data_IF_279545111157
#
_entry.id   IF_279545111157
#
_cell.length_a   1.000
_cell.length_b   1.000
_cell.length_c   1.000
_cell.angle_alpha   90.00
_cell.angle_beta   90.00
_cell.angle_gamma   90.00
#
_symmetry.space_group_name_H-M   'P 1'
#
loop_
_entity.id
_entity.type
_entity.pdbx_description
1 polymer ?
#
# COMPACT_ATOMS: atom_id res chain seq x y z
N UNK A 1 14.59 -5.71 -9.90
CA UNK A 1 13.84 -4.96 -8.35
C UNK A 1 12.53 -5.51 -7.87
N UNK A 2 13.05 -6.80 -7.65
CA UNK A 2 11.58 -7.07 -6.95
C UNK A 2 11.68 -7.66 -5.88
N UNK A 3 11.57 -6.77 -4.57
CA UNK A 3 11.40 -7.16 -3.08
C UNK A 3 10.10 -7.16 -2.30
N UNK A 4 8.96 -6.46 -2.62
CA UNK A 4 7.86 -5.79 -2.40
C UNK A 4 6.74 -6.65 -1.78
N UNK A 5 6.74 -7.83 -2.94
CA UNK A 5 5.93 -8.47 -2.55
C UNK A 5 5.86 -9.94 -1.62
N UNK A 6 6.57 -9.50 -0.96
CA UNK A 6 7.01 -10.59 0.53
C UNK A 6 6.40 -10.10 1.79
N UNK A 7 6.07 -9.04 2.03
CA UNK A 7 5.26 -8.13 2.78
C UNK A 7 3.93 -8.51 2.92
N UNK A 8 3.06 -8.98 2.27
CA UNK A 8 1.68 -9.41 1.92
C UNK A 8 1.41 -10.81 2.01
N UNK A 9 3.05 -11.61 1.67
CA UNK A 9 2.81 -13.19 2.34
C UNK A 9 2.87 -13.35 3.35
N UNK A 10 3.11 -12.52 4.54
CA UNK A 10 3.63 -12.79 5.89
C UNK A 10 2.78 -12.74 6.84
N UNK A 11 0.92 -11.97 6.61
CA UNK A 11 -0.04 -11.73 6.85
C UNK A 11 -1.02 -12.85 6.07
N UNK A 12 -1.33 -13.51 7.20
CA UNK A 12 -2.37 -14.64 6.78
C UNK A 12 -3.53 -14.16 5.89
N UNK A 13 -4.10 -14.16 4.94
CA UNK A 13 -5.22 -13.59 4.51
C UNK A 13 -6.35 -14.20 5.38
N UNK A 14 -6.36 -15.24 6.28
CA UNK A 14 -7.10 -15.47 7.03
C UNK A 14 -7.75 -14.63 8.43
N UNK A 15 -6.73 -13.88 8.42
CA UNK A 15 -6.77 -13.06 9.41
C UNK A 15 -7.83 -11.77 8.87
N UNK A 16 -7.35 -10.98 7.70
CA UNK A 16 -7.96 -9.68 6.79
C UNK A 16 -9.51 -9.58 6.65
N UNK A 17 -9.97 -10.78 6.85
CA UNK A 17 -11.24 -10.85 6.20
C UNK A 17 -12.29 -10.44 7.63
N UNK A 18 -11.71 -10.16 9.04
CA UNK A 18 -12.23 -9.38 10.40
C UNK A 18 -12.05 -7.97 10.67
N UNK A 19 -10.95 -7.63 10.14
CA UNK A 19 -10.43 -6.10 10.78
C UNK A 19 -9.58 -5.75 9.42
N UNK A 20 -10.31 -4.85 9.01
CA UNK A 20 -9.42 -4.57 7.33
C UNK A 20 -8.47 -3.09 7.97
N UNK A 21 -9.42 -2.31 8.95
CA UNK A 21 -8.81 -1.10 9.31
C UNK A 21 -6.87 -1.27 9.68
N UNK A 22 -6.86 -2.24 10.49
CA UNK A 22 -5.54 -2.44 11.55
C UNK A 22 -4.59 -3.11 11.05
N UNK A 23 -5.34 -3.74 9.88
CA UNK A 23 -4.48 -4.29 8.78
C UNK A 23 -3.48 -3.24 7.59
N UNK A 24 -4.22 -2.19 7.51
CA UNK A 24 -4.14 -1.41 6.64
C UNK A 24 -3.09 -0.11 7.34
N UNK A 25 -3.39 0.39 8.98
CA UNK A 25 -2.33 0.34 9.61
C UNK A 25 -1.07 0.19 9.91
N UNK A 26 -1.35 -1.57 9.97
CA UNK A 26 -0.29 -2.16 10.14
C UNK A 26 0.88 -2.08 8.86
N UNK A 27 0.69 -2.04 8.09
CA UNK A 27 1.54 -2.04 6.80
C UNK A 27 2.09 -0.85 6.54
N UNK A 28 1.25 0.51 6.96
CA UNK A 28 1.14 1.89 6.66
C UNK A 28 3.03 2.01 7.55
N UNK A 29 2.82 1.91 9.32
CA UNK A 29 3.89 1.76 10.31
C UNK A 29 4.76 0.86 9.40
N UNK A 30 4.37 -0.38 8.94
CA UNK A 30 5.68 -1.05 8.72
C UNK A 30 6.88 -0.37 7.83
N UNK A 31 5.86 0.35 6.48
CA UNK A 31 6.78 1.05 5.99
C UNK A 31 7.18 2.26 5.77
N UNK A 32 6.65 3.03 7.09
CA UNK A 32 7.41 4.75 7.81
C UNK A 32 8.67 3.76 8.62
N UNK A 33 8.46 2.84 9.77
CA UNK A 33 9.62 2.10 9.96
C UNK A 33 10.69 2.28 9.78
N UNK A 34 10.35 1.41 8.28
CA UNK A 34 11.48 0.62 7.29
C UNK A 34 12.12 1.67 6.90
N UNK A 35 11.43 2.61 6.29
CA UNK A 35 11.89 4.13 5.93
C UNK A 35 12.81 4.47 7.00
N UNK A 36 12.43 5.09 8.04
CA UNK A 36 13.23 5.65 9.29
C UNK A 36 14.49 5.09 9.91
N UNK A 37 14.07 3.39 9.56
CA UNK A 37 15.60 2.80 10.18
C UNK A 37 16.63 3.04 9.07
N UNK A 38 16.07 2.66 7.59
CA UNK A 38 17.11 3.59 6.43
C UNK A 38 17.80 4.73 6.53
N UNK A 39 16.95 5.84 7.11
CA UNK A 39 17.43 7.21 7.00
C UNK A 39 19.08 7.18 8.11
N UNK A 40 18.65 6.37 9.64
CA UNK A 40 19.39 6.65 10.84
C UNK A 40 20.77 5.76 10.58
N UNK A 41 20.42 4.86 9.47
CA UNK A 41 21.40 4.09 8.98
C UNK A 41 22.62 5.12 7.63
N UNK A 42 21.99 5.91 7.13
CA UNK A 42 22.48 6.38 5.97
C UNK A 42 23.39 8.00 6.56
N UNK A 43 22.40 8.17 8.06
CA UNK A 43 23.28 9.41 8.51
C UNK A 43 24.40 8.73 9.72
N UNK A 44 24.70 8.01 9.98
CA UNK A 44 25.58 7.09 10.56
C UNK A 44 26.47 6.76 9.79
N UNK A 45 26.73 6.01 8.89
CA UNK A 45 27.50 6.07 7.69
C UNK A 45 27.57 7.63 7.66
N UNK A 46 27.19 8.43 7.08
CA UNK A 46 27.80 9.95 6.83
C UNK A 46 28.73 10.17 7.57
N UNK A 47 28.43 10.52 8.43
CA UNK A 47 28.89 10.59 9.78
C UNK A 47 30.55 10.37 10.04
N UNK A 48 30.16 8.87 10.44
CA UNK A 48 31.94 8.15 9.75
C UNK A 48 32.65 8.32 8.79
N UNK A 49 31.80 8.72 7.44
CA UNK A 49 33.26 9.18 6.49
C UNK A 49 33.00 10.35 6.95
N UNK A 50 32.73 11.25 7.17
CA UNK A 50 32.98 12.87 7.43
C UNK A 50 34.21 13.00 8.65
N UNK A 51 33.88 12.04 9.75
CA UNK A 51 34.80 11.85 11.09
C UNK A 51 36.30 11.63 10.73
N UNK A 52 36.56 10.41 9.62
CA UNK A 52 37.73 10.14 8.84
C UNK A 52 37.98 11.03 7.77
N UNK A 53 37.42 11.63 7.25
CA UNK A 53 38.01 12.10 5.96
C UNK A 53 37.82 13.80 5.68
N UNK A 54 37.56 14.45 7.04
CA UNK A 54 37.40 15.76 6.99
C UNK A 54 37.03 16.34 8.89
N UNK A 55 37.76 15.81 9.65
CA UNK A 55 37.56 16.56 11.17
C UNK A 55 37.32 17.84 11.05
N UNK A 56 37.73 19.24 9.76
CA UNK A 56 37.20 20.76 10.45
C UNK A 56 35.79 21.00 9.85
N UNK A 57 35.13 19.61 9.47
CA UNK A 57 33.51 19.88 8.72
C UNK A 57 32.69 19.57 10.33
N UNK A 58 33.33 18.97 11.25
CA UNK A 58 32.68 18.42 11.89
C UNK A 58 32.03 19.59 12.99
N UNK A 59 32.96 20.97 12.84
CA UNK A 59 32.51 21.76 14.09
C UNK A 59 30.96 22.43 13.20
N UNK A 60 30.78 22.12 12.23
CA UNK A 60 29.08 22.11 11.65
C UNK A 60 28.25 21.07 12.44
N UNK A 61 28.51 19.84 12.89
CA UNK A 61 27.58 19.21 13.42
C UNK A 61 27.68 19.59 14.70
N UNK A 62 28.51 20.24 15.43
CA UNK A 62 28.19 20.46 16.90
C UNK A 62 27.33 21.05 17.67
N UNK A 63 26.80 22.06 16.99
CA UNK A 63 25.56 23.04 16.63
C UNK A 63 24.23 21.93 16.91
N UNK A 64 23.38 22.04 18.16
CA UNK A 64 22.66 21.47 17.86
C UNK A 64 21.05 21.70 16.93
N UNK A 65 21.29 23.00 16.47
CA UNK A 65 20.48 23.34 15.50
C UNK A 65 20.72 22.39 14.08
N UNK A 66 21.38 21.63 13.73
CA UNK A 66 21.71 21.22 12.86
C UNK A 66 20.91 19.38 13.45
N UNK A 67 21.46 19.04 14.31
CA UNK A 67 20.57 17.60 14.74
C UNK A 67 18.98 17.91 15.25
N UNK A 68 18.68 18.95 15.51
CA UNK A 68 17.00 19.38 15.46
C UNK A 68 16.78 19.46 13.59
N UNK A 69 17.38 19.65 12.50
CA UNK A 69 17.11 19.66 11.32
C UNK A 69 17.12 18.24 11.16
N UNK A 70 18.09 17.52 11.27
CA UNK A 70 18.22 16.07 11.00
C UNK A 70 17.10 15.31 11.59
N UNK A 71 16.61 15.63 12.58
CA UNK A 71 15.35 14.87 13.54
C UNK A 71 14.38 15.27 12.00
N UNK A 72 14.13 16.82 11.86
CA UNK A 72 12.89 16.99 11.40
C UNK A 72 12.74 16.16 10.00
N UNK A 73 13.85 16.19 9.06
CA UNK A 73 14.07 15.51 7.70
C UNK A 73 13.91 13.68 8.08
N UNK A 74 14.29 13.16 9.10
CA UNK A 74 14.03 11.93 9.26
C UNK A 74 11.92 11.82 9.31
N UNK A 75 11.59 12.86 10.06
CA UNK A 75 10.46 12.16 10.32
C UNK A 75 9.53 12.85 9.37
N UNK A 76 10.05 13.46 8.53
CA UNK A 76 9.22 13.83 7.39
C UNK A 76 9.34 13.09 6.08
N UNK A 77 11.11 12.03 6.47
CA UNK A 77 10.82 10.69 5.40
C UNK A 77 10.12 9.91 5.62
N UNK A 78 9.95 9.73 7.31
CA UNK A 78 8.86 8.29 7.21
C UNK A 78 7.25 9.05 6.45
N UNK A 79 6.87 10.46 7.07
CA UNK A 79 5.76 10.58 6.68
C UNK A 79 5.49 10.41 5.30
N UNK A 80 6.17 11.01 4.34
CA UNK A 80 6.07 11.10 3.20
C UNK A 80 6.10 9.58 2.75
N UNK A 81 6.78 8.61 2.81
CA UNK A 81 7.08 7.01 2.73
C UNK A 81 5.89 6.14 3.16
N UNK A 82 4.88 6.64 4.46
CA UNK A 82 3.82 6.25 5.45
C UNK A 82 2.49 6.79 4.10
N UNK A 83 2.51 8.21 3.75
CA UNK A 83 1.63 8.43 2.75
C UNK A 83 1.67 7.70 1.35
N UNK A 84 2.65 7.56 1.15
CA UNK A 84 2.73 6.94 -0.39
C UNK A 84 2.38 5.35 -0.24
N UNK A 85 2.72 5.13 1.02
CA UNK A 85 2.36 3.50 1.64
C UNK A 85 0.89 3.84 1.06
N UNK A 86 -0.26 5.03 1.83
CA UNK A 86 -1.33 4.64 1.99
C UNK A 86 -2.24 5.04 0.20
N UNK A 87 -1.54 6.03 -0.52
CA UNK A 87 -1.99 6.11 -1.70
C UNK A 87 -1.56 5.31 -2.41
N UNK A 88 -1.00 4.22 -2.27
CA UNK A 88 -0.63 3.21 -3.28
C UNK A 88 -1.55 2.05 -2.93
N UNK A 89 -2.10 1.79 -1.82
CA UNK A 89 -2.96 1.09 -1.61
C UNK A 89 -4.23 1.25 -1.66
N UNK A 90 -4.62 2.45 -1.42
CA UNK A 90 -5.94 2.78 -2.01
C UNK A 90 -6.16 3.12 -3.60
N UNK A 91 -4.92 3.31 -4.57
CA UNK A 91 -4.96 2.74 -6.03
C UNK A 91 -5.45 1.67 -6.19
N UNK A 92 -4.41 0.68 -5.31
CA UNK A 92 -4.57 -1.04 -5.60
C UNK A 92 -6.06 -1.60 -5.25
N UNK A 93 -6.90 -0.56 -4.49
CA UNK A 93 -8.74 -1.51 -3.80
C UNK A 93 -9.27 -0.49 -5.13
N UNK A 94 -9.05 0.26 -5.97
CA UNK A 94 -9.92 1.32 -6.55
C UNK A 94 -9.92 0.47 -8.05
N UNK A 95 -8.60 -0.28 -8.50
CA UNK A 95 -8.44 -1.05 -9.72
C UNK A 95 -9.01 -2.24 -9.51
N UNK A 96 -9.23 -2.97 -8.03
CA UNK A 96 -9.18 -4.46 -8.00
C UNK A 96 -11.47 -3.90 -7.88
N UNK A 97 -12.21 -3.32 -7.18
CA UNK A 97 -13.62 -2.78 -7.05
C UNK A 97 -13.60 -2.48 -9.15
N UNK A 98 -13.24 -1.63 -9.52
CA UNK A 98 -13.41 -1.48 -11.03
C UNK A 98 -13.40 -2.82 -12.23
N UNK A 99 -12.61 -3.04 -11.67
CA UNK A 99 -12.15 -4.40 -12.46
C UNK A 99 -13.54 -5.74 -12.00
N UNK A 100 -13.81 -5.69 -10.78
CA UNK A 100 -14.84 -6.75 -10.25
C UNK A 100 -16.01 -6.22 -10.84
N UNK A 101 -16.26 -4.72 -10.90
CA UNK A 101 -17.65 -4.44 -11.43
C UNK A 101 -17.45 -4.44 -13.29
N UNK A 102 -16.70 -4.75 -13.51
CA UNK A 102 -16.20 -4.70 -15.07
C UNK A 102 -17.11 -6.29 -15.42
N UNK A 103 -16.64 -6.99 -14.38
CA UNK A 103 -16.87 -8.82 -14.58
C UNK A 103 -18.05 -9.10 -14.29
N UNK A 104 -18.75 -8.17 -12.92
CA UNK A 104 -20.30 -8.44 -13.00
C UNK A 104 -21.54 -7.78 -14.08
N UNK A 105 -20.83 -6.73 -14.92
CA UNK A 105 -21.76 -6.53 -16.02
C UNK A 105 -21.62 -7.38 -16.90
N UNK A 106 -20.09 -7.85 -17.22
CA UNK A 106 -20.04 -8.69 -18.50
C UNK A 106 -21.12 -10.33 -18.06
N UNK A 107 -21.33 -10.65 -16.90
CA UNK A 107 -22.27 -11.55 -16.33
C UNK A 107 -23.63 -11.18 -16.94
N UNK A 108 -24.05 -10.12 -16.53
CA UNK A 108 -25.61 -9.42 -16.42
C UNK A 108 -26.10 -9.46 -17.99
N UNK A 109 -24.56 -9.08 -18.96
CA UNK A 109 -25.18 -9.42 -20.40
C UNK A 109 -25.07 -10.65 -20.83
N UNK A 110 -24.92 -11.74 -20.45
CA UNK A 110 -24.71 -13.30 -20.45
C UNK A 110 -25.83 -13.45 -20.24
N UNK A 111 -26.41 -13.44 -18.69
CA UNK A 111 -27.54 -14.00 -18.29
C UNK A 111 -28.83 -12.99 -18.97
N UNK A 112 -28.89 -12.10 -19.47
CA UNK A 112 -29.71 -11.29 -19.97
C UNK A 112 -29.95 -11.84 -21.66
N UNK A 113 -28.72 -12.04 -22.22
CA UNK A 113 -28.63 -13.06 -23.71
C UNK A 113 -29.22 -14.62 -23.23
N UNK A 114 -28.76 -15.27 -22.07
CA UNK A 114 -29.75 -16.45 -22.36
C UNK A 114 -30.96 -16.47 -22.08
N UNK A 115 -31.75 -15.24 -21.63
CA UNK A 115 -33.22 -14.86 -21.29
C UNK A 115 -34.22 -15.26 -22.42
N UNK A 116 -33.99 -14.62 -23.65
CA UNK A 116 -34.54 -14.85 -24.75
C UNK A 116 -34.95 -16.61 -25.20
N UNK A 117 -34.10 -17.66 -24.36
CA UNK A 117 -34.53 -18.88 -25.19
C UNK A 117 -36.07 -19.89 -23.64
N UNK A 118 -36.52 -18.83 -22.63
CA UNK A 118 -37.34 -19.53 -21.83
C UNK A 118 -38.58 -18.96 -22.03
N UNK A 119 -38.78 -17.80 -22.59
CA UNK A 119 -40.40 -17.37 -23.32
C UNK A 119 -40.74 -17.86 -24.69
N UNK A 120 -40.88 -18.73 -24.42
CA UNK A 120 -41.56 -19.54 -25.54
C UNK A 120 -41.40 -21.06 -25.34
N UNK A 121 -42.31 -21.44 -24.44
CA UNK A 121 -43.04 -22.91 -24.20
C UNK A 121 -44.49 -22.64 -23.39
N UNK A 122 -45.29 -22.01 -23.05
CA UNK A 122 -46.22 -21.78 -22.13
C UNK A 122 -47.43 -21.09 -23.05
N UNK A 123 -47.93 -21.80 -24.33
CA UNK A 123 -49.04 -21.82 -24.36
C UNK A 123 -49.71 -23.10 -24.03
N UNK A 124 -50.18 -23.45 -23.15
CA UNK A 124 -50.96 -25.00 -22.59
C UNK A 124 -52.03 -24.58 -23.31
N UNK A 125 -53.30 -25.15 -23.98
CA UNK A 125 -54.53 -24.68 -24.20
C UNK A 125 -55.47 -25.32 -22.87
N UNK A 126 -56.02 -24.47 -22.32
CA UNK A 126 -57.07 -25.17 -21.13
C UNK A 126 -58.34 -25.62 -22.24
N UNK A 127 -57.63 -26.85 -22.26
CA UNK A 127 -58.91 -27.77 -23.20
C UNK A 127 -59.64 -28.92 -21.79
N UNK A 128 -61.58 -28.35 -21.58
CA UNK A 128 -62.32 -28.54 -20.72
C UNK A 128 -61.98 -29.38 -19.81
#
# INVERSE_FOLDING_TARGET
MHAYGYGYALMPTSFLMNTIIPAHLGLCLYGALFSQSLSLLEYHFIYRYLAICKSNCLYWFNSWKYFIIHIFIWLMMGLVWGLLTHLFLSSQTLAERIFNHSNERKIDQIATRALPSAIGSDNCPRDL
#
